data_IF_124681420655
#
_entry.id   IF_124681420655
#
_cell.length_a   1.000
_cell.length_b   1.000
_cell.length_c   1.000
_cell.angle_alpha   90.00
_cell.angle_beta   90.00
_cell.angle_gamma   90.00
#
_symmetry.space_group_name_H-M   'P 1'
#
loop_
_entity.id
_entity.type
_entity.pdbx_description
1 polymer ?
#
# COMPACT_ATOMS: atom_id res chain seq x y z
N UNK A 1 -16.17 -0.83 -18.26
CA UNK A 1 -15.17 -1.44 -18.80
C UNK A 1 -14.21 -2.21 -17.23
N UNK A 2 -13.84 -3.92 -17.81
CA UNK A 2 -13.38 -4.44 -16.72
C UNK A 2 -11.85 -3.87 -16.58
N UNK A 3 -11.40 -3.51 -15.38
CA UNK A 3 -9.50 -3.39 -15.15
C UNK A 3 -9.29 -5.03 -15.70
N UNK A 4 -7.73 -4.64 -16.20
CA UNK A 4 -6.85 -6.10 -15.95
C UNK A 4 -6.59 -5.70 -14.75
N UNK A 5 -6.76 -6.61 -13.47
CA UNK A 5 -5.82 -7.59 -12.24
C UNK A 5 -4.66 -7.55 -12.55
N UNK A 6 -3.94 -8.41 -13.30
CA UNK A 6 -2.94 -8.66 -13.77
C UNK A 6 -1.56 -7.52 -13.81
N UNK A 7 -2.33 -6.40 -14.88
CA UNK A 7 -1.33 -5.43 -15.25
C UNK A 7 -1.21 -4.00 -13.86
N UNK A 8 -2.31 -4.40 -13.35
CA UNK A 8 -2.33 -4.06 -11.84
C UNK A 8 -1.60 -4.01 -10.87
N UNK A 9 -1.50 -5.67 -10.95
CA UNK A 9 -0.51 -6.34 -9.96
C UNK A 9 1.08 -6.54 -10.56
N UNK A 10 1.74 -6.37 -11.91
CA UNK A 10 2.81 -6.09 -11.99
C UNK A 10 3.32 -4.69 -11.48
N UNK A 11 1.93 -3.80 -12.27
CA UNK A 11 2.65 -2.14 -11.60
C UNK A 11 2.86 -2.03 -10.43
N UNK A 12 2.04 -2.14 -9.54
CA UNK A 12 1.99 -2.40 -7.85
C UNK A 12 3.69 -2.88 -7.36
N UNK A 13 4.04 -4.60 -8.17
CA UNK A 13 5.42 -4.91 -7.66
C UNK A 13 6.53 -4.05 -8.33
N UNK A 14 6.26 -3.31 -9.20
CA UNK A 14 7.06 -1.99 -9.80
C UNK A 14 7.49 -1.33 -9.12
N UNK A 15 6.38 -0.71 -8.65
CA UNK A 15 5.87 0.28 -7.51
C UNK A 15 7.02 -0.02 -6.22
N UNK A 16 6.38 -1.20 -5.61
CA UNK A 16 6.92 -1.26 -4.69
C UNK A 16 9.07 -1.78 -4.60
N UNK A 17 9.43 -2.46 -5.77
CA UNK A 17 11.08 -2.24 -6.21
C UNK A 17 11.75 -0.91 -6.23
N UNK A 18 10.83 0.13 -7.22
CA UNK A 18 11.14 1.35 -7.27
C UNK A 18 11.02 2.22 -6.00
N UNK A 19 10.15 2.52 -4.88
CA UNK A 19 10.11 2.97 -3.91
C UNK A 19 11.30 2.22 -2.91
N UNK A 20 11.77 0.69 -2.84
CA UNK A 20 12.64 0.69 -1.99
C UNK A 20 14.40 0.88 -2.43
N UNK A 21 14.10 1.07 -4.02
CA UNK A 21 15.71 1.37 -4.79
C UNK A 21 16.05 2.71 -4.32
N UNK A 22 14.82 3.84 -4.26
CA UNK A 22 15.15 5.01 -3.89
C UNK A 22 15.13 5.39 -2.37
N UNK A 23 14.41 4.40 -1.53
CA UNK A 23 14.59 4.75 -0.03
C UNK A 23 16.06 4.31 0.21
N UNK A 24 16.36 3.21 -0.20
CA UNK A 24 18.21 2.53 -0.37
C UNK A 24 19.34 3.49 -0.36
N UNK A 25 19.03 4.04 -1.43
CA UNK A 25 19.83 4.72 -2.34
C UNK A 25 19.73 6.19 -1.22
N UNK A 26 18.90 6.73 -0.91
CA UNK A 26 19.01 7.77 0.28
C UNK A 26 19.19 7.39 1.93
N UNK A 27 19.39 6.32 2.14
CA UNK A 27 19.73 5.66 3.31
C UNK A 27 21.26 5.28 3.79
N UNK A 28 21.56 4.58 2.53
CA UNK A 28 22.91 3.44 2.10
C UNK A 28 22.57 2.42 2.89
N UNK A 29 21.46 2.14 3.42
CA UNK A 29 20.76 0.94 3.85
C UNK A 29 20.42 -0.03 2.83
N UNK A 30 19.96 -1.23 3.15
CA UNK A 30 19.37 -2.45 2.20
C UNK A 30 17.82 -3.20 3.00
N UNK A 31 16.99 -3.23 2.12
CA UNK A 31 16.01 -4.01 2.03
C UNK A 31 16.08 -5.60 2.37
N UNK A 32 15.30 -5.93 3.63
CA UNK A 32 15.30 -7.50 3.79
C UNK A 32 14.11 -7.62 3.10
N UNK A 33 13.79 -8.86 2.63
CA UNK A 33 12.25 -9.38 2.39
C UNK A 33 12.34 -10.35 2.44
N UNK A 34 10.71 -10.29 2.35
CA UNK A 34 10.06 -11.41 3.42
C UNK A 34 8.53 -12.04 2.35
N UNK A 35 8.56 -12.64 1.84
CA UNK A 35 7.36 -13.56 0.77
C UNK A 35 6.71 -14.29 1.96
N UNK A 36 5.21 -14.30 1.69
CA UNK A 36 3.98 -14.85 2.69
C UNK A 36 3.23 -15.38 1.94
N UNK A 37 2.59 -15.91 2.28
CA UNK A 37 1.32 -16.58 1.59
C UNK A 37 0.11 -16.93 2.70
N UNK A 38 -1.07 -16.77 2.14
CA UNK A 38 -2.52 -16.85 2.97
C UNK A 38 -3.09 -17.98 2.80
N UNK A 39 -3.58 -18.62 3.68
CA UNK A 39 -4.53 -19.84 3.56
C UNK A 39 -5.80 -19.46 3.29
N UNK A 40 -6.39 -18.44 3.78
CA UNK A 40 -7.54 -17.98 2.74
C UNK A 40 -7.77 -17.14 1.71
N UNK A 41 -6.42 -17.44 1.06
CA UNK A 41 -5.85 -17.26 -0.26
C UNK A 41 -5.36 -15.98 -1.05
N UNK A 42 -3.98 -16.11 -1.56
CA UNK A 42 -3.56 -15.04 -1.80
C UNK A 42 -1.98 -15.05 -0.97
N UNK A 43 -1.37 -13.89 -0.88
CA UNK A 43 -0.04 -13.63 0.00
C UNK A 43 0.50 -12.03 -0.60
N UNK A 44 1.70 -12.35 0.05
CA UNK A 44 2.26 -10.76 -0.11
C UNK A 44 3.94 -10.79 -0.24
N UNK A 45 4.51 -9.40 -0.46
CA UNK A 45 6.39 -9.27 -0.48
C UNK A 45 6.23 -8.23 0.32
N UNK A 46 6.47 -8.45 1.63
CA UNK A 46 7.16 -7.51 2.52
C UNK A 46 8.74 -7.14 2.63
N UNK A 47 9.07 -5.63 2.69
CA UNK A 47 10.42 -5.32 2.20
C UNK A 47 10.84 -4.52 3.41
N UNK A 48 11.28 -4.55 4.44
CA UNK A 48 11.89 -3.93 5.70
C UNK A 48 13.60 -3.49 5.64
N UNK A 49 13.72 -2.50 5.76
CA UNK A 49 15.23 -1.45 6.34
C UNK A 49 14.82 -1.19 7.88
N UNK A 50 15.70 -1.96 8.46
CA UNK A 50 15.82 -1.26 10.10
C UNK A 50 17.63 -0.51 10.41
N UNK A 51 17.66 -0.14 11.13
CA UNK A 51 18.97 0.47 11.76
C UNK A 51 20.03 1.02 10.76
N UNK A 52 19.55 2.22 9.41
CA UNK A 52 20.07 2.78 8.44
C UNK A 52 20.56 3.72 8.73
N UNK A 53 20.69 4.83 8.27
CA UNK A 53 22.01 6.13 7.90
C UNK A 53 20.69 7.18 8.61
N UNK A 54 19.87 6.77 8.11
CA UNK A 54 18.71 7.99 8.01
C UNK A 54 17.52 7.61 8.82
N UNK A 55 16.94 6.07 8.04
CA UNK A 55 16.02 5.65 8.60
C UNK A 55 16.27 4.92 9.80
N UNK A 56 15.35 4.99 10.85
CA UNK A 56 15.08 3.62 12.20
C UNK A 56 14.95 2.66 12.04
N UNK A 57 13.69 2.78 10.89
CA UNK A 57 13.06 1.74 10.12
C UNK A 57 12.26 2.69 8.92
N UNK A 58 12.14 1.33 7.81
CA UNK A 58 11.23 1.69 7.13
C UNK A 58 10.80 0.73 6.09
N UNK A 59 9.41 0.46 6.25
CA UNK A 59 8.40 -0.64 5.79
C UNK A 59 8.01 -0.48 4.41
N UNK A 60 8.10 -1.12 3.58
CA UNK A 60 7.31 -1.45 2.25
C UNK A 60 6.94 -2.69 1.92
N UNK A 61 5.35 -2.64 1.75
CA UNK A 61 4.94 -4.03 1.98
C UNK A 61 3.91 -3.99 0.37
N UNK A 62 4.22 -5.07 -0.06
CA UNK A 62 3.00 -5.68 -1.41
C UNK A 62 1.94 -6.55 -0.85
N UNK A 63 0.81 -6.23 -0.79
CA UNK A 63 -0.30 -7.26 -0.77
C UNK A 63 -1.39 -7.96 -1.71
N UNK A 64 -1.47 -8.98 -1.73
CA UNK A 64 -2.56 -9.37 -2.97
C UNK A 64 -3.50 -10.30 -2.55
N UNK A 65 -4.30 -10.28 -2.16
CA UNK A 65 -5.45 -11.15 -1.44
C UNK A 65 -6.58 -11.14 -2.42
N UNK A 66 -7.36 -12.42 -2.15
CA UNK A 66 -8.74 -13.16 -2.45
C UNK A 66 -9.35 -13.93 -1.82
N UNK A 67 -10.73 -13.56 -1.64
CA UNK A 67 -11.95 -14.70 -1.70
C UNK A 67 -12.84 -14.73 -2.06
N UNK A 68 -13.47 -16.25 -1.84
CA UNK A 68 -14.75 -16.46 -2.77
C UNK A 68 -15.97 -15.58 -2.21
N UNK A 69 -16.02 -14.99 -1.10
CA UNK A 69 -16.95 -14.04 -0.31
C UNK A 69 -16.23 -13.04 0.59
N UNK A 70 -17.27 -11.80 0.53
CA UNK A 70 -16.55 -10.99 1.74
C UNK A 70 -17.59 -11.21 2.48
N UNK A 71 -16.53 -10.33 3.58
CA UNK A 71 -16.69 -10.30 5.17
C UNK A 71 -18.16 -10.04 5.35
N UNK A 72 -19.16 -9.92 6.25
CA UNK A 72 -20.30 -9.71 6.57
C UNK A 72 -19.98 -8.09 7.03
N UNK A 73 -19.43 -7.75 7.70
CA UNK A 73 -18.58 -6.48 8.36
C UNK A 73 -18.40 -5.37 6.77
N UNK A 74 -18.12 -6.06 5.93
CA UNK A 74 -17.39 -5.48 4.47
C UNK A 74 -18.61 -5.19 3.69
N UNK A 75 -19.68 -5.61 3.89
CA UNK A 75 -20.88 -5.72 2.97
C UNK A 75 -22.08 -4.56 3.61
N UNK A 76 -21.99 -4.51 5.10
CA UNK A 76 -23.14 -3.89 5.76
C UNK A 76 -23.82 -2.85 5.38
N UNK A 77 -22.37 -1.63 5.07
CA UNK A 77 -22.68 -0.42 3.93
C UNK A 77 -22.08 -0.48 2.51
N UNK A 78 -22.10 -1.70 2.10
CA UNK A 78 -21.98 -2.14 0.78
C UNK A 78 -22.63 -3.32 0.04
N UNK A 79 -24.22 -2.93 0.29
CA UNK A 79 -24.76 -4.45 -0.02
C UNK A 79 -24.96 -5.33 -1.46
N UNK A 80 -24.37 -4.36 -2.45
CA UNK A 80 -24.11 -4.54 -4.03
C UNK A 80 -23.06 -5.49 -3.66
N UNK A 81 -21.74 -5.42 -3.13
CA UNK A 81 -20.77 -6.44 -2.92
C UNK A 81 -21.57 -8.15 -2.57
N UNK A 82 -22.45 -7.78 -1.38
CA UNK A 82 -22.90 -9.30 -1.29
C UNK A 82 -23.05 -10.38 -2.08
N UNK A 83 -22.58 -11.66 -1.71
CA UNK A 83 -22.34 -12.96 -2.65
C UNK A 83 -21.48 -12.95 -3.52
N UNK A 84 -20.29 -11.63 -3.55
CA UNK A 84 -19.39 -11.78 -4.75
C UNK A 84 -17.86 -11.89 -4.37
N UNK A 85 -17.31 -12.92 -5.08
CA UNK A 85 -15.66 -12.61 -5.02
C UNK A 85 -15.38 -12.12 -4.77
N UNK A 86 -13.70 -11.69 -4.15
CA UNK A 86 -12.88 -10.29 -4.57
C UNK A 86 -11.56 -10.96 -4.20
N UNK A 87 -10.98 -9.81 -4.99
CA UNK A 87 -9.67 -9.83 -5.18
C UNK A 87 -9.24 -8.55 -5.10
N UNK A 88 -8.48 -7.84 -3.69
CA UNK A 88 -7.79 -7.25 -3.27
C UNK A 88 -6.13 -6.88 -2.94
N UNK A 89 -5.21 -5.84 -3.88
CA UNK A 89 -4.42 -5.75 -4.08
C UNK A 89 -3.69 -4.08 -3.64
N UNK A 90 -2.38 -3.79 -3.30
CA UNK A 90 -1.67 -2.86 -2.62
C UNK A 90 -0.41 -2.69 -2.22
N UNK A 91 0.50 -1.50 -2.32
CA UNK A 91 1.53 -1.00 -1.69
C UNK A 91 1.05 -0.13 -0.82
N UNK A 92 2.08 -0.70 0.67
CA UNK A 92 1.99 0.07 1.84
C UNK A 92 3.17 0.52 1.78
N UNK A 93 3.81 2.07 2.16
CA UNK A 93 4.58 2.31 2.86
C UNK A 93 4.72 2.62 4.34
N UNK A 94 5.38 3.01 5.24
CA UNK A 94 5.88 3.49 6.59
C UNK A 94 7.32 4.10 6.44
N UNK A 95 7.36 5.16 6.62
CA UNK A 95 8.93 5.61 7.06
C UNK A 95 9.65 5.94 8.72
N UNK A 96 10.05 5.81 8.99
CA UNK A 96 10.40 6.14 10.61
C UNK A 96 11.96 6.89 10.15
N UNK A 97 12.16 7.99 10.33
CA UNK A 97 13.50 8.96 10.41
C UNK A 97 14.28 8.38 11.52
N UNK A 98 15.12 8.43 12.21
CA UNK A 98 16.20 8.35 13.44
C UNK A 98 15.71 10.15 13.89
N UNK A 99 15.82 11.27 13.01
CA UNK A 99 15.96 12.86 13.28
C UNK A 99 14.23 12.50 13.76
N UNK A 100 14.04 13.00 14.76
CA UNK A 100 12.59 13.16 15.22
C UNK A 100 11.85 14.56 14.68
N UNK A 101 12.84 15.85 14.23
CA UNK A 101 12.86 16.85 13.53
C UNK A 101 12.49 16.39 11.86
N UNK A 102 12.00 15.46 11.16
CA UNK A 102 12.17 14.56 10.08
C UNK A 102 10.39 13.68 10.30
N UNK A 103 9.60 14.04 9.62
CA UNK A 103 8.36 13.37 10.12
C UNK A 103 8.65 11.97 9.64
N UNK A 104 7.47 11.20 10.47
CA UNK A 104 6.97 9.98 9.94
C UNK A 104 6.46 9.81 8.89
N UNK A 105 6.39 9.44 7.66
CA UNK A 105 5.38 9.27 6.71
C UNK A 105 4.75 8.41 6.35
N UNK A 106 3.72 7.85 5.81
CA UNK A 106 2.97 6.74 5.44
C UNK A 106 2.39 7.19 4.31
N UNK A 107 2.78 6.20 2.89
CA UNK A 107 1.68 6.71 1.84
C UNK A 107 1.15 4.37 1.76
N UNK A 108 -0.10 4.96 0.82
CA UNK A 108 -0.66 3.80 0.33
C UNK A 108 -1.28 3.86 -0.63
N UNK A 109 -1.48 3.03 -1.79
CA UNK A 109 -2.23 2.95 -3.09
C UNK A 109 -2.63 1.72 -2.98
N UNK A 110 -4.29 1.22 -3.41
CA UNK A 110 -5.04 -0.03 -3.45
C UNK A 110 -5.87 -0.12 -4.67
N UNK A 111 -6.11 -1.36 -5.40
CA UNK A 111 -6.99 -1.75 -5.81
C UNK A 111 -7.81 -3.00 -5.24
N UNK A 112 -8.97 -2.67 -5.74
CA UNK A 112 -10.38 -3.53 -5.39
C UNK A 112 -10.99 -4.03 -6.46
N UNK A 113 -11.13 -5.28 -6.56
CA UNK A 113 -12.49 -5.68 -7.60
C UNK A 113 -13.65 -6.78 -6.89
N UNK A 114 -14.50 -6.63 -6.67
CA UNK A 114 -15.38 -8.04 -6.65
C UNK A 114 -16.44 -8.08 -7.63
N UNK A 115 -16.56 -9.43 -7.88
CA UNK A 115 -17.18 -10.31 -9.27
C UNK A 115 -18.61 -11.25 -8.53
N UNK A 116 -19.22 -11.22 -9.58
CA UNK A 116 -20.31 -11.93 -9.26
C UNK A 116 -20.50 -12.84 -11.12
N UNK A 117 -20.97 -13.75 -11.35
CA UNK A 117 -21.32 -14.39 -12.53
C UNK A 117 -22.80 -13.55 -12.86
N UNK A 118 -22.95 -13.20 -14.09
CA UNK A 118 -23.64 -12.61 -14.97
C UNK A 118 -24.06 -10.70 -14.24
N UNK A 119 -23.07 -10.29 -13.34
CA UNK A 119 -23.60 -9.22 -12.79
C UNK A 119 -22.21 -8.39 -13.21
N UNK A 120 -22.20 -6.89 -13.62
CA UNK A 120 -20.55 -6.23 -13.75
C UNK A 120 -19.99 -6.14 -12.71
N UNK A 121 -18.57 -6.28 -12.99
CA UNK A 121 -17.95 -6.29 -11.93
C UNK A 121 -17.96 -4.78 -11.10
N UNK A 122 -17.46 -4.76 -9.41
CA UNK A 122 -17.38 -3.76 -8.98
C UNK A 122 -16.14 -3.77 -8.61
N UNK A 123 -15.38 -2.16 -8.90
CA UNK A 123 -13.83 -2.02 -8.64
C UNK A 123 -13.91 -0.54 -8.25
N UNK A 124 -12.67 -0.45 -7.53
CA UNK A 124 -12.11 1.21 -7.39
C UNK A 124 -10.70 1.13 -6.73
N UNK A 125 -10.06 1.80 -7.23
CA UNK A 125 -8.96 2.46 -6.77
C UNK A 125 -8.68 3.59 -5.35
N UNK A 126 -8.13 3.36 -4.92
CA UNK A 126 -8.12 4.18 -2.91
C UNK A 126 -6.46 4.22 -2.40
N UNK A 127 -6.71 5.20 -1.88
CA UNK A 127 -4.84 5.46 -1.27
C UNK A 127 -5.06 6.43 -0.27
N UNK A 128 -3.94 6.44 0.30
CA UNK A 128 -3.42 7.79 1.05
C UNK A 128 -2.17 8.21 0.89
N UNK A 129 -2.35 9.83 1.77
CA UNK A 129 -0.34 10.30 1.78
C UNK A 129 -0.49 11.19 2.90
N UNK A 130 0.34 10.87 3.85
CA UNK A 130 0.26 11.62 5.33
C UNK A 130 1.99 11.89 5.82
N UNK A 131 1.86 12.69 6.96
CA UNK A 131 2.69 12.93 7.65
C UNK A 131 2.09 13.10 9.30
N UNK A 132 3.22 12.39 9.83
CA UNK A 132 2.70 12.24 11.13
C UNK A 132 4.14 12.28 11.99
N UNK A 133 3.92 14.28 12.05
CA UNK A 133 5.39 14.31 12.85
C UNK A 133 5.32 14.91 14.17
N UNK A 134 6.51 14.50 14.80
CA UNK A 134 6.69 14.97 16.63
C UNK A 134 6.77 16.25 16.69
N UNK A 135 7.23 17.03 15.72
CA UNK A 135 7.34 18.38 15.80
C UNK A 135 6.78 19.02 14.59
N UNK A 136 6.23 19.66 14.99
CA UNK A 136 5.27 20.21 13.99
C UNK A 136 6.01 21.40 13.11
N UNK A 137 6.14 21.25 11.69
CA UNK A 137 6.71 23.04 10.82
C UNK A 137 6.09 22.97 9.71
N UNK A 138 5.57 24.24 9.42
CA UNK A 138 4.29 24.39 8.27
C UNK A 138 4.83 24.03 6.95
N UNK A 139 5.80 24.20 6.99
CA UNK A 139 6.84 24.21 5.55
C UNK A 139 6.81 23.02 5.31
N UNK A 140 6.89 21.80 6.06
CA UNK A 140 6.33 20.44 5.65
C UNK A 140 5.53 20.08 5.13
N UNK A 141 4.43 20.67 6.09
CA UNK A 141 2.45 20.61 5.46
C UNK A 141 2.50 20.95 4.21
N UNK A 142 3.10 22.29 3.77
CA UNK A 142 2.89 23.11 2.90
C UNK A 142 3.35 21.99 1.73
N UNK A 143 4.74 21.88 1.58
CA UNK A 143 5.38 21.01 0.61
C UNK A 143 4.49 19.80 0.42
N UNK A 144 4.27 18.99 1.43
CA UNK A 144 3.88 17.73 1.36
C UNK A 144 2.42 17.47 0.78
N UNK A 145 1.30 19.03 0.96
CA UNK A 145 0.41 19.15 0.42
C UNK A 145 0.49 19.39 -1.26
N UNK A 146 1.65 20.47 -1.67
CA UNK A 146 1.63 21.01 -2.83
C UNK A 146 2.45 19.46 -3.46
N UNK A 147 3.20 18.63 -3.24
CA UNK A 147 3.54 17.22 -3.89
C UNK A 147 2.52 16.50 -4.34
N UNK A 148 1.47 16.19 -3.11
CA UNK A 148 0.54 15.24 -3.70
C UNK A 148 -0.85 16.07 -4.80
N UNK A 149 -0.53 17.05 -4.71
CA UNK A 149 -1.25 18.23 -5.70
C UNK A 149 -0.86 17.94 -7.03
N UNK A 150 0.36 17.92 -7.25
CA UNK A 150 1.10 17.90 -8.60
C UNK A 150 1.39 16.61 -8.81
#
# INVERSE_FOLDING_TARGET
>A
MKPNAQLVKTFLLQLQDEICQKLAAADGGEFQEDNWQREAGGGGRSRVLRNGGIFEQAGVNFSHVHGDAMPASATAHRPELAGRSFEAMGVSLVVHPHNPFVPTSHANVRFFIAEKPGADPVWWFGGGFDLTPYYGFEEDAVHWHTTARD
#
